data_IF_476260975149
#
_entry.id   IF_476260975149
#
_cell.length_a   1.000
_cell.length_b   1.000
_cell.length_c   1.000
_cell.angle_alpha   90.00
_cell.angle_beta   90.00
_cell.angle_gamma   90.00
#
_symmetry.space_group_name_H-M   'P 1'
#
loop_
_entity.id
_entity.type
_entity.pdbx_description
1 polymer ?
#
# COMPACT_ATOMS: atom_id res chain seq x y z
N UNK A 1 -4.35 7.05 25.66
CA UNK A 1 -4.12 6.23 24.66
C UNK A 1 -2.63 5.49 24.91
N UNK A 2 -2.73 3.90 24.97
CA UNK A 2 -1.58 3.01 25.24
C UNK A 2 -0.99 3.32 23.59
N UNK A 3 -0.06 4.11 23.33
CA UNK A 3 0.43 4.44 22.24
C UNK A 3 0.75 3.01 21.40
N UNK A 4 -0.21 2.76 20.32
CA UNK A 4 0.32 1.77 19.45
C UNK A 4 0.90 2.25 18.11
N UNK A 5 1.66 1.39 18.06
CA UNK A 5 2.74 1.77 17.31
C UNK A 5 2.30 2.01 15.37
N UNK A 6 0.99 0.70 15.46
CA UNK A 6 0.15 0.92 14.53
C UNK A 6 0.31 2.13 13.60
N UNK A 7 0.02 3.36 14.32
CA UNK A 7 -1.06 4.29 14.23
C UNK A 7 0.42 5.32 13.36
N UNK A 8 1.70 5.43 13.52
CA UNK A 8 3.04 5.99 13.19
C UNK A 8 3.18 5.19 11.94
N UNK A 9 3.25 3.98 11.87
CA UNK A 9 3.44 3.12 10.55
C UNK A 9 1.93 3.06 9.43
N UNK A 10 0.74 3.36 10.19
CA UNK A 10 -0.29 3.69 9.16
C UNK A 10 0.11 5.40 8.46
N UNK A 11 0.25 6.03 9.04
CA UNK A 11 0.62 7.56 8.68
C UNK A 11 1.86 7.67 7.78
N UNK A 12 2.46 6.72 8.02
CA UNK A 12 4.72 6.89 7.41
C UNK A 12 3.85 6.34 6.28
N UNK A 13 2.74 5.02 5.91
CA UNK A 13 2.72 4.20 4.68
C UNK A 13 1.94 5.20 3.87
N UNK A 14 0.95 5.92 4.45
CA UNK A 14 0.00 7.15 3.66
C UNK A 14 1.19 8.51 3.24
N UNK A 15 1.59 8.57 3.96
CA UNK A 15 2.84 9.71 3.61
C UNK A 15 3.88 8.96 2.43
N UNK A 16 4.47 7.69 2.34
CA UNK A 16 5.03 7.49 1.25
C UNK A 16 4.36 7.22 0.01
N UNK A 17 2.68 6.26 -0.07
CA UNK A 17 1.96 6.73 -1.13
C UNK A 17 1.83 7.64 -1.72
N UNK A 18 1.23 9.16 -0.82
CA UNK A 18 1.46 10.38 -1.93
C UNK A 18 2.56 11.07 -2.55
N UNK A 19 3.49 10.31 -2.06
CA UNK A 19 5.10 10.73 -3.10
C UNK A 19 5.15 10.28 -3.80
N UNK A 20 4.93 8.47 -3.61
CA UNK A 20 4.90 7.53 -4.88
C UNK A 20 3.88 7.83 -5.68
N UNK A 21 2.60 8.18 -5.44
CA UNK A 21 1.68 8.46 -6.66
C UNK A 21 2.11 9.91 -6.98
N UNK A 22 2.38 10.77 -6.92
CA UNK A 22 2.86 12.56 -7.20
C UNK A 22 3.91 12.03 -7.99
N UNK A 23 4.86 11.19 -7.99
CA UNK A 23 5.72 10.87 -8.84
C UNK A 23 4.95 10.66 -10.34
N UNK A 24 4.34 9.39 -10.56
CA UNK A 24 3.45 8.79 -11.15
C UNK A 24 2.68 10.23 -12.17
N UNK A 25 1.82 10.67 -11.22
CA UNK A 25 0.68 11.69 -11.77
C UNK A 25 0.75 13.07 -11.87
N UNK A 26 1.89 13.49 -11.57
CA UNK A 26 2.31 14.76 -11.90
C UNK A 26 4.04 15.06 -12.44
N UNK A 27 4.38 15.84 -13.91
CA UNK A 27 4.74 15.73 -14.78
C UNK A 27 6.62 16.13 -14.18
N UNK A 28 6.19 17.43 -13.33
CA UNK A 28 7.75 18.38 -12.55
C UNK A 28 8.00 17.21 -11.46
N UNK A 29 7.31 16.21 -10.81
CA UNK A 29 7.66 15.18 -9.66
C UNK A 29 8.37 14.12 -10.46
N UNK A 30 7.94 13.74 -11.82
CA UNK A 30 8.52 13.08 -12.56
C UNK A 30 9.75 13.15 -13.07
N UNK A 31 10.23 14.29 -13.58
CA UNK A 31 11.27 14.78 -14.22
C UNK A 31 12.47 14.54 -13.22
N UNK A 32 11.79 15.06 -11.75
CA UNK A 32 13.00 14.96 -10.57
C UNK A 32 13.64 14.20 -9.66
N UNK A 33 12.23 12.93 -9.93
CA UNK A 33 12.72 11.95 -9.33
C UNK A 33 12.57 10.32 -9.65
N UNK A 34 11.48 10.71 -10.58
CA UNK A 34 11.84 9.44 -11.17
C UNK A 34 13.11 8.49 -12.20
N UNK A 35 13.42 7.66 -11.13
CA UNK A 35 14.56 6.71 -11.45
C UNK A 35 14.58 5.99 -11.02
N UNK A 36 15.03 4.79 -11.59
CA UNK A 36 15.34 3.75 -11.22
C UNK A 36 15.76 2.92 -9.66
N UNK A 37 16.70 3.70 -8.95
CA UNK A 37 16.86 3.70 -7.69
C UNK A 37 15.88 4.44 -7.09
N UNK A 38 14.61 5.35 -7.17
CA UNK A 38 14.07 5.54 -6.48
C UNK A 38 12.81 4.95 -6.40
N UNK A 39 12.37 4.33 -7.59
CA UNK A 39 11.21 3.11 -7.33
C UNK A 39 11.76 1.94 -6.59
N UNK A 40 12.26 1.72 -6.67
CA UNK A 40 13.33 0.35 -6.08
C UNK A 40 13.31 0.40 -4.21
N UNK A 41 13.91 2.15 -4.04
CA UNK A 41 13.54 2.37 -2.85
C UNK A 41 12.38 2.55 -2.12
N UNK A 42 11.62 3.27 -2.30
CA UNK A 42 9.98 3.70 -2.38
C UNK A 42 9.47 2.26 -2.21
N UNK A 43 9.59 2.18 -3.27
CA UNK A 43 8.46 0.52 -3.44
C UNK A 43 9.36 -0.32 -2.17
N UNK A 44 10.64 -0.68 -2.04
CA UNK A 44 10.79 -1.13 -0.64
C UNK A 44 10.52 -0.65 0.58
N UNK A 45 10.44 0.52 0.57
CA UNK A 45 10.03 0.99 2.05
C UNK A 45 8.26 0.84 2.02
N UNK A 46 7.92 1.29 0.76
CA UNK A 46 6.62 0.91 1.09
C UNK A 46 5.65 -0.95 1.16
N UNK A 47 6.71 -1.79 1.09
CA UNK A 47 6.76 -2.86 1.40
C UNK A 47 6.75 -3.16 2.93
N UNK A 48 7.99 -2.96 3.16
CA UNK A 48 8.54 -3.35 4.75
C UNK A 48 7.91 -2.50 5.29
N UNK A 49 6.91 -1.23 5.17
CA UNK A 49 6.24 -0.29 5.86
C UNK A 49 4.88 -1.64 6.08
N UNK A 50 4.65 -1.82 5.09
CA UNK A 50 3.13 -2.82 4.64
C UNK A 50 2.90 -4.03 5.61
N UNK A 51 4.31 -4.78 5.56
CA UNK A 51 4.19 -5.88 6.16
C UNK A 51 4.36 -5.70 7.44
N UNK A 52 4.99 -4.48 7.93
CA UNK A 52 5.38 -4.03 9.20
C UNK A 52 4.00 -3.84 9.73
N UNK A 53 2.80 -2.57 9.69
CA UNK A 53 1.28 -2.67 9.73
C UNK A 53 0.84 -4.14 9.73
N UNK A 54 0.61 -5.18 8.90
CA UNK A 54 0.06 -5.85 9.27
C UNK A 54 0.68 -6.71 10.53
N UNK A 55 1.89 -7.14 10.59
CA UNK A 55 2.38 -7.77 11.97
C UNK A 55 2.19 -7.30 13.18
N UNK A 56 1.98 -5.54 13.29
CA UNK A 56 1.55 -4.63 14.10
C UNK A 56 0.33 -4.98 14.45
N UNK A 57 -0.33 -4.87 13.45
CA UNK A 57 -1.86 -5.34 13.66
C UNK A 57 -2.48 -6.53 14.40
N UNK A 58 -1.33 -7.70 14.26
CA UNK A 58 -1.52 -9.31 14.96
C UNK A 58 -1.62 -8.91 15.96
N UNK A 59 -0.26 -8.19 16.10
CA UNK A 59 0.15 -8.27 17.72
C UNK A 59 -0.42 -7.22 18.21
N UNK A 60 -0.86 -6.68 18.18
CA UNK A 60 -1.33 -5.85 18.89
C UNK A 60 -3.14 -5.63 19.43
N UNK A 61 -3.57 -6.97 19.12
CA UNK A 61 -4.77 -7.51 18.76
C UNK A 61 -5.43 -6.66 18.43
N UNK A 62 -5.54 -5.69 17.31
CA UNK A 62 -6.50 -5.05 16.74
C UNK A 62 -7.88 -5.60 16.99
N UNK A 63 -9.35 -5.47 16.87
CA UNK A 63 -9.89 -6.05 16.82
C UNK A 63 -11.10 -4.97 16.15
N UNK A 64 -11.68 -5.99 15.59
CA UNK A 64 -13.15 -5.83 14.41
C UNK A 64 -12.77 -5.06 13.06
N UNK A 65 -13.89 -3.50 12.54
CA UNK A 65 -13.55 -3.12 11.67
C UNK A 65 -12.16 -2.68 10.69
N UNK A 66 -11.75 -2.28 12.37
CA UNK A 66 -10.46 -1.55 12.22
C UNK A 66 -8.88 -2.43 11.63
N UNK A 67 -9.09 -3.56 11.99
CA UNK A 67 -8.42 -4.96 12.02
C UNK A 67 -8.32 -4.79 10.33
N UNK A 68 -9.67 -5.02 9.70
CA UNK A 68 -9.87 -5.70 8.59
C UNK A 68 -9.31 -4.47 7.38
N UNK A 69 -9.19 -2.92 7.96
CA UNK A 69 -8.91 -2.14 7.17
C UNK A 69 -7.05 -1.92 7.15
N UNK A 70 -6.03 -1.92 8.38
CA UNK A 70 -5.50 -1.89 8.61
C UNK A 70 -4.61 -3.08 7.58
N UNK A 71 -4.99 -4.17 7.86
CA UNK A 71 -4.41 -5.22 6.77
C UNK A 71 -4.92 -5.03 5.49
N UNK A 72 -6.00 -4.47 5.12
CA UNK A 72 -6.22 -4.30 3.43
C UNK A 72 -5.22 -3.38 2.99
N UNK A 73 -4.91 -1.74 4.00
CA UNK A 73 -4.05 -1.49 3.98
C UNK A 73 -2.75 -1.56 3.60
N UNK A 74 -1.93 -2.88 4.86
CA UNK A 74 -0.50 -3.59 4.68
C UNK A 74 -0.41 -4.29 3.67
N UNK A 75 -1.82 -5.01 3.02
CA UNK A 75 -1.49 -5.90 2.56
C UNK A 75 -2.06 -5.53 0.68
N UNK A 76 -2.52 -4.06 0.92
CA UNK A 76 -2.53 -3.72 -0.68
C UNK A 76 -0.96 -2.80 -0.91
N UNK A 77 -0.01 -2.69 0.36
CA UNK A 77 1.53 -1.80 0.08
C UNK A 77 2.34 -2.76 -0.35
N UNK A 78 2.21 -4.02 0.53
CA UNK A 78 3.33 -5.16 0.11
C UNK A 78 3.01 -5.87 -1.04
N UNK A 79 1.56 -5.91 -1.42
CA UNK A 79 1.05 -6.30 -2.54
C UNK A 79 1.57 -5.30 -3.52
N UNK A 80 1.58 -4.30 -4.09
CA UNK A 80 1.64 -3.51 -4.88
C UNK A 80 3.55 -3.72 -5.26
N UNK A 81 4.05 -3.86 -4.37
CA UNK A 81 5.91 -4.03 -4.42
C UNK A 81 6.03 -5.75 -5.11
N UNK A 82 5.01 -6.23 -4.50
CA UNK A 82 5.40 -8.00 -4.95
C UNK A 82 4.39 -7.77 -6.46
N UNK A 83 3.45 -7.22 -6.74
CA UNK A 83 3.07 -7.42 -8.35
C UNK A 83 4.07 -6.79 -9.24
N UNK A 84 4.90 -5.60 -8.92
CA UNK A 84 5.78 -4.91 -9.43
C UNK A 84 7.06 -5.46 -10.10
N UNK A 85 7.72 -6.30 -9.14
CA UNK A 85 8.52 -7.91 -8.79
C UNK A 85 7.97 -8.62 -10.06
N UNK A 86 6.70 -9.29 -9.98
CA UNK A 86 6.52 -10.74 -10.48
C UNK A 86 6.05 -10.24 -11.59
N UNK A 87 5.46 -9.26 -12.18
CA UNK A 87 5.50 -8.50 -13.68
C UNK A 87 6.48 -8.86 -14.15
N UNK A 88 7.75 -7.71 -13.56
CA UNK A 88 8.39 -7.56 -14.51
C UNK A 88 9.36 -8.99 -14.76
N UNK A 89 9.12 -9.90 -13.74
CA UNK A 89 9.74 -11.31 -13.45
C UNK A 89 9.55 -12.08 -14.29
N UNK A 90 7.99 -12.24 -14.74
CA UNK A 90 7.05 -13.06 -15.49
C UNK A 90 7.05 -12.74 -16.92
N UNK A 91 7.12 -11.46 -17.32
CA UNK A 91 7.20 -10.58 -17.84
C UNK A 91 9.00 -11.22 -19.02
N UNK A 92 10.17 -10.94 -18.27
CA UNK A 92 10.90 -11.23 -18.68
C UNK A 92 11.32 -13.02 -18.96
N UNK A 93 11.07 -12.98 -18.01
CA UNK A 93 10.90 -15.07 -18.46
C UNK A 93 10.36 -15.18 -19.52
N UNK A 94 8.68 -15.24 -19.87
CA UNK A 94 8.50 -15.72 -20.91
C UNK A 94 8.44 -15.00 -22.09
N UNK A 95 9.49 -13.07 -22.29
CA UNK A 95 10.32 -13.32 -23.43
C UNK A 95 11.31 -14.21 -23.48
N UNK A 96 12.03 -14.90 -22.74
CA UNK A 96 13.44 -14.98 -22.83
C UNK A 96 13.17 -17.11 -23.56
N UNK A 97 11.69 -17.19 -23.11
CA UNK A 97 11.25 -18.65 -23.77
C UNK A 97 10.69 -18.43 -24.86
N UNK A 98 9.87 -17.78 -25.13
CA UNK A 98 8.90 -17.29 -26.38
C UNK A 98 9.25 -16.63 -27.15
N UNK A 99 10.02 -15.69 -26.87
CA UNK A 99 10.52 -14.68 -28.28
C UNK A 99 9.99 -13.21 -27.99
N UNK A 100 10.37 -12.35 -27.90
CA UNK A 100 10.66 -10.93 -28.09
C UNK A 100 9.07 -10.50 -28.01
N UNK A 101 8.58 -10.79 -29.02
CA UNK A 101 7.21 -10.29 -29.65
C UNK A 101 6.10 -11.12 -28.78
N UNK A 102 6.54 -12.27 -27.50
CA UNK A 102 5.59 -13.11 -27.48
C UNK A 102 4.05 -12.32 -26.84
N UNK A 103 4.16 -11.12 -26.08
CA UNK A 103 3.21 -10.19 -25.85
C UNK A 103 2.32 -9.45 -26.65
N UNK A 104 3.07 -9.36 -28.23
CA UNK A 104 2.97 -8.79 -29.22
C UNK A 104 2.40 -6.94 -28.78
N UNK A 105 3.52 -6.59 -27.98
CA UNK A 105 3.80 -5.13 -27.64
C UNK A 105 2.94 -4.55 -26.24
N UNK A 106 1.60 -5.49 -25.65
CA UNK A 106 1.45 -5.97 -24.56
C UNK A 106 1.91 -6.24 -23.05
N UNK A 107 1.51 -5.86 -22.27
CA UNK A 107 1.99 -6.33 -20.79
C UNK A 107 1.60 -7.34 -20.42
N UNK A 108 2.39 -8.05 -19.03
CA UNK A 108 2.22 -9.45 -18.35
C UNK A 108 0.70 -8.76 -17.57
N UNK A 109 -0.26 -9.10 -18.07
CA UNK A 109 -1.99 -8.52 -17.42
C UNK A 109 -1.81 -8.88 -16.19
N UNK A 110 -1.95 -9.55 -15.65
CA UNK A 110 -2.36 -9.85 -14.54
C UNK A 110 -1.53 -9.37 -13.09
N UNK A 111 -0.11 -9.43 -13.20
CA UNK A 111 0.57 -8.33 -11.62
C UNK A 111 0.82 -6.95 -12.48
N UNK A 112 0.77 -6.79 -13.34
CA UNK A 112 0.03 -5.24 -13.93
C UNK A 112 -1.07 -4.93 -13.58
N UNK A 113 -2.12 -5.19 -13.64
CA UNK A 113 -3.39 -4.89 -13.04
C UNK A 113 -3.54 -4.86 -11.71
N UNK A 114 -2.78 -5.81 -11.47
CA UNK A 114 -3.19 -5.82 -9.54
C UNK A 114 -1.95 -4.85 -9.03
N UNK A 115 -0.72 -4.19 -9.44
CA UNK A 115 0.09 -3.04 -9.36
C UNK A 115 -0.33 -1.85 -9.46
N UNK A 116 -0.87 -1.71 -10.67
CA UNK A 116 -1.35 -0.35 -10.74
C UNK A 116 -3.33 -0.35 -10.39
N UNK A 117 -3.94 -1.06 -10.63
CA UNK A 117 -5.53 -0.99 -10.38
C UNK A 117 -5.46 -1.52 -8.75
N UNK A 118 -5.22 -2.35 -8.70
CA UNK A 118 -6.03 -3.28 -7.09
C UNK A 118 -5.42 -2.79 -6.26
N UNK A 119 -4.34 -2.94 -6.28
CA UNK A 119 -3.75 -2.42 -4.82
C UNK A 119 -3.75 -1.00 -5.16
N UNK A 120 -3.49 -0.20 -5.61
CA UNK A 120 -3.43 1.32 -5.19
C UNK A 120 -5.22 1.68 -4.71
N UNK A 121 -5.93 1.07 -5.25
CA UNK A 121 -7.50 0.97 -4.61
C UNK A 121 -7.65 0.74 -3.48
N UNK A 122 -7.21 -0.88 -3.51
CA UNK A 122 -7.36 -1.28 -2.04
C UNK A 122 -6.71 -0.71 -1.09
N UNK A 123 -5.72 -0.11 -1.10
CA UNK A 123 -4.68 0.97 0.26
C UNK A 123 -5.54 2.11 0.14
N UNK A 124 -6.23 2.83 -0.97
CA UNK A 124 -6.77 3.78 -0.90
C UNK A 124 -8.10 3.60 0.25
N UNK A 125 -8.98 2.21 -0.05
CA UNK A 125 -9.84 1.73 0.41
C UNK A 125 -9.82 1.52 2.35
N UNK A 126 -9.02 1.31 2.50
CA UNK A 126 -8.04 0.74 3.69
C UNK A 126 -7.81 1.83 4.14
N UNK A 127 -6.82 3.19 3.65
CA UNK A 127 -7.08 4.08 4.41
C UNK A 127 -7.77 5.09 4.81
N UNK A 128 -9.11 5.15 3.56
CA UNK A 128 -10.31 5.78 4.43
C UNK A 128 -11.09 5.14 5.37
N UNK A 129 -10.97 3.60 5.04
CA UNK A 129 -12.11 3.09 6.60
C UNK A 129 -11.62 3.15 7.37
N UNK A 130 -9.89 2.97 7.48
CA UNK A 130 -9.15 2.94 8.84
C UNK A 130 -9.69 4.72 9.38
N UNK A 131 -9.37 6.02 8.70
CA UNK A 131 -9.65 6.84 9.41
C UNK A 131 -11.38 7.34 9.88
N UNK A 132 -12.46 6.98 8.96
CA UNK A 132 -13.43 7.44 9.32
C UNK A 132 -13.56 6.22 10.46
N UNK A 133 -13.33 5.23 10.81
CA UNK A 133 -13.22 4.47 12.11
C UNK A 133 -13.05 5.10 13.42
N UNK A 134 -11.68 5.68 12.62
CA UNK A 134 -10.41 6.43 14.23
C UNK A 134 -11.75 7.54 14.70
N UNK A 135 -11.85 8.15 13.58
CA UNK A 135 -12.81 9.51 14.06
C UNK A 135 -13.81 9.07 14.79
N UNK A 136 -14.72 7.90 14.15
CA UNK A 136 -16.04 7.53 14.82
C UNK A 136 -16.18 7.24 16.14
N UNK A 137 -14.91 6.42 16.57
CA UNK A 137 -14.52 5.84 17.86
C UNK A 137 -14.18 7.23 18.85
N UNK A 138 -13.55 8.04 17.83
CA UNK A 138 -13.35 9.59 18.99
C UNK A 138 -14.13 10.25 19.09
N UNK A 139 -15.27 10.59 18.53
CA UNK A 139 -16.59 11.05 18.51
C UNK A 139 -17.75 10.03 19.66
N UNK A 140 -17.63 9.32 19.73
CA UNK A 140 -18.28 8.23 20.62
C UNK A 140 -17.98 8.68 21.78
N UNK A 141 -16.40 8.20 22.30
CA UNK A 141 -15.63 8.42 23.31
C UNK A 141 -16.01 9.68 23.64
N UNK A 142 -16.36 10.90 22.82
CA UNK A 142 -16.49 12.39 23.57
C UNK A 142 -18.22 12.51 24.46
N UNK A 143 -18.67 11.79 23.42
CA UNK A 143 -20.12 11.93 23.65
C UNK A 143 -20.57 10.68 25.49
N UNK A 144 -20.29 9.58 25.38
CA UNK A 144 -20.45 8.87 26.42
C UNK A 144 -19.15 9.42 27.58
N UNK A 145 -19.46 10.58 28.25
CA UNK A 145 -18.44 10.97 30.14
C UNK A 145 -17.99 9.62 30.59
N UNK A 146 -17.38 9.41 31.25
CA UNK A 146 -17.21 8.35 32.09
C UNK A 146 -18.73 8.55 33.52
N UNK A 147 -19.58 7.36 33.50
CA UNK A 147 -20.41 7.32 34.49
C UNK A 147 -19.21 7.66 35.99
N UNK A 148 -20.03 8.69 36.79
CA UNK A 148 -19.09 8.70 38.53
C UNK A 148 -19.51 7.51 39.10
#
# INVERSE_FOLDING_TARGET
MKRRLSWPIFWALVGVFVVIASVFLIPAARELLMGFAFLIASGTVFFLLGVALIFLTLREKVRGKLKKFFILTGASSAGFFVSFLLHNAIYGLLIYWFGADFWKGGDEPFFFVMATVVCPVGFLVGVVGSIVIAIKEFRRAKETPPSP
#
